data_IF_107962648498
#
_entry.id   IF_107962648498
#
_cell.length_a   1.000
_cell.length_b   1.000
_cell.length_c   1.000
_cell.angle_alpha   90.00
_cell.angle_beta   90.00
_cell.angle_gamma   90.00
#
_symmetry.space_group_name_H-M   'P 1'
#
loop_
_entity.id
_entity.type
_entity.pdbx_description
1 polymer ?
#
# COMPACT_ATOMS: atom_id res chain seq x y z
N UNK A 1 16.74 1.09 26.20
CA UNK A 1 15.02 1.66 26.30
C UNK A 1 14.95 1.00 24.97
N UNK A 2 15.47 0.39 23.72
CA UNK A 2 15.26 0.28 22.20
C UNK A 2 14.96 -1.41 22.29
N UNK A 3 15.66 -2.12 23.41
CA UNK A 3 15.50 -3.45 24.55
C UNK A 3 13.80 -3.29 24.65
N UNK A 4 13.23 -2.17 25.08
CA UNK A 4 11.85 -2.48 25.61
C UNK A 4 11.01 -2.12 24.55
N UNK A 5 11.14 -1.67 23.65
CA UNK A 5 10.27 -1.20 22.31
C UNK A 5 10.75 -2.81 21.33
N UNK A 6 11.30 -3.64 21.38
CA UNK A 6 11.62 -4.77 20.88
C UNK A 6 11.31 -5.99 21.73
N UNK A 7 11.23 -5.63 23.13
CA UNK A 7 10.38 -7.12 24.11
C UNK A 7 8.64 -6.47 23.48
N UNK A 8 8.56 -5.25 23.97
CA UNK A 8 7.05 -5.34 23.69
C UNK A 8 6.58 -5.74 22.33
N UNK A 9 7.01 -5.66 21.24
CA UNK A 9 6.85 -6.01 19.69
C UNK A 9 6.74 -6.95 19.73
N UNK A 10 8.16 -8.39 20.26
CA UNK A 10 7.81 -9.23 20.12
C UNK A 10 7.23 -9.86 21.11
N UNK A 11 6.77 -9.52 22.27
CA UNK A 11 5.43 -10.05 23.07
C UNK A 11 4.28 -10.00 22.29
N UNK A 12 4.17 -8.56 21.36
CA UNK A 12 2.88 -8.58 20.74
C UNK A 12 3.08 -9.66 19.37
N UNK A 13 3.59 -9.73 18.90
CA UNK A 13 3.34 -10.70 18.09
C UNK A 13 3.54 -12.31 18.62
N UNK A 14 3.84 -12.33 19.72
CA UNK A 14 3.74 -13.60 20.41
C UNK A 14 2.37 -14.04 20.69
N UNK A 15 1.98 -13.09 21.33
CA UNK A 15 -0.08 -12.80 21.77
C UNK A 15 -0.62 -12.79 20.64
N UNK A 16 -0.24 -12.34 19.96
CA UNK A 16 -1.14 -11.99 18.35
C UNK A 16 -1.34 -13.43 17.56
N UNK A 17 0.09 -14.12 17.44
CA UNK A 17 0.12 -15.54 17.04
C UNK A 17 -0.32 -16.98 17.50
N UNK A 18 -0.72 -16.80 19.50
CA UNK A 18 -1.09 -17.66 19.97
C UNK A 18 -2.42 -17.22 19.87
N UNK A 19 -2.81 -16.14 19.84
CA UNK A 19 -4.65 -15.96 20.21
C UNK A 19 -5.48 -15.56 18.44
N UNK A 20 -4.66 -16.13 17.50
CA UNK A 20 -4.80 -14.99 16.03
C UNK A 20 -6.47 -16.06 15.80
N UNK A 21 -6.90 -17.26 16.25
CA UNK A 21 -7.80 -17.68 16.44
C UNK A 21 -8.81 -16.79 16.58
N UNK A 22 -8.74 -16.82 17.97
CA UNK A 22 -9.80 -16.18 19.05
C UNK A 22 -10.07 -14.76 18.66
N UNK A 23 -8.92 -13.90 17.89
CA UNK A 23 -8.52 -12.54 17.32
C UNK A 23 -9.75 -12.46 16.08
N UNK A 24 -9.19 -13.85 15.40
CA UNK A 24 -10.05 -13.56 13.87
C UNK A 24 -11.83 -13.90 14.52
N UNK A 25 -12.35 -14.59 15.41
CA UNK A 25 -13.77 -14.58 15.94
C UNK A 25 -14.01 -13.41 16.61
N UNK A 26 -13.58 -12.85 16.93
CA UNK A 26 -14.15 -11.28 17.56
C UNK A 26 -13.87 -10.03 16.11
N UNK A 27 -13.34 -10.33 14.65
CA UNK A 27 -13.46 -9.26 14.19
C UNK A 27 -12.08 -8.31 13.82
N UNK A 28 -11.06 -8.78 15.27
CA UNK A 28 -9.75 -7.84 15.05
C UNK A 28 -8.42 -8.89 13.91
N UNK A 29 -8.15 -7.72 13.32
CA UNK A 29 -7.15 -7.93 11.77
C UNK A 29 -6.06 -7.66 12.57
N UNK A 30 -4.87 -8.29 12.45
CA UNK A 30 -3.64 -8.09 12.59
C UNK A 30 -2.97 -6.55 12.30
N UNK A 31 -3.48 -6.29 11.52
CA UNK A 31 -3.24 -4.56 10.92
C UNK A 31 -4.40 -3.53 12.39
N UNK A 32 -5.51 -4.03 12.45
CA UNK A 32 -6.32 -3.45 14.27
C UNK A 32 -5.11 -3.33 15.32
N UNK A 33 -4.89 -4.84 15.23
CA UNK A 33 -4.15 -5.27 16.37
C UNK A 33 -2.73 -4.31 16.29
N UNK A 34 -1.88 -4.64 15.61
CA UNK A 34 -0.58 -3.65 15.87
C UNK A 34 -0.72 -1.89 16.02
N UNK A 35 -1.85 -1.77 14.81
CA UNK A 35 -2.27 -0.58 15.46
C UNK A 35 -2.62 -0.07 17.09
N UNK A 36 -3.19 -0.75 17.50
CA UNK A 36 -3.32 -0.43 18.96
C UNK A 36 -2.15 -0.44 20.02
N UNK A 37 -1.62 -2.07 19.59
CA UNK A 37 -0.15 -1.94 20.08
C UNK A 37 0.49 -0.30 20.17
N UNK A 38 0.71 0.07 18.75
CA UNK A 38 1.32 0.78 18.35
C UNK A 38 1.17 2.10 19.28
N UNK A 39 -0.26 2.23 19.55
CA UNK A 39 -0.87 3.44 19.70
C UNK A 39 -0.78 3.75 21.39
N UNK A 40 -1.05 2.30 22.43
CA UNK A 40 -0.78 1.94 23.41
C UNK A 40 0.94 2.54 24.11
N UNK A 41 1.73 2.23 23.48
CA UNK A 41 3.37 2.12 23.09
C UNK A 41 3.69 3.85 23.56
N UNK A 42 3.12 4.67 22.98
CA UNK A 42 2.98 6.13 23.12
C UNK A 42 2.38 6.68 24.21
N UNK A 43 1.89 5.45 25.31
CA UNK A 43 1.63 5.98 27.03
C UNK A 43 2.34 5.58 27.76
N UNK A 44 3.18 4.26 27.39
CA UNK A 44 3.94 3.53 28.03
C UNK A 44 5.39 4.06 28.16
N UNK A 45 5.61 4.28 26.86
CA UNK A 45 7.35 5.04 26.72
C UNK A 45 7.36 6.40 27.45
N UNK A 46 8.30 7.15 28.03
CA UNK A 46 8.58 8.34 28.10
C UNK A 46 8.30 8.99 27.16
N UNK A 47 7.66 10.31 27.50
CA UNK A 47 7.75 11.37 26.45
C UNK A 47 9.23 11.93 26.09
N UNK A 48 9.90 11.35 26.03
CA UNK A 48 11.56 12.20 25.45
C UNK A 48 12.12 11.55 24.23
N UNK A 49 11.04 10.15 24.48
CA UNK A 49 10.95 9.35 22.80
C UNK A 49 9.96 9.78 22.06
N UNK A 50 9.96 11.37 21.49
CA UNK A 50 8.99 11.27 20.25
C UNK A 50 9.90 10.58 19.35
N UNK A 51 9.46 10.03 18.02
CA UNK A 51 10.55 10.27 16.77
C UNK A 51 10.87 11.25 16.25
N UNK A 52 11.86 11.80 16.79
CA UNK A 52 12.53 13.32 16.43
C UNK A 52 12.36 13.12 14.78
N UNK A 53 13.10 14.50 13.91
CA UNK A 53 13.02 14.19 12.37
C UNK A 53 14.24 13.62 11.92
N UNK A 54 15.49 13.15 12.86
CA UNK A 54 16.51 12.18 12.96
C UNK A 54 16.27 10.92 13.35
N UNK A 55 14.57 10.62 13.80
CA UNK A 55 14.88 8.73 14.18
C UNK A 55 13.70 8.92 12.83
N UNK A 56 13.02 9.92 12.08
CA UNK A 56 12.14 9.42 11.15
C UNK A 56 12.80 8.75 10.00
N UNK A 57 14.08 9.52 9.25
CA UNK A 57 14.98 9.96 8.09
C UNK A 57 15.55 8.21 8.32
N UNK A 58 15.88 7.83 9.45
CA UNK A 58 17.01 6.53 9.55
C UNK A 58 16.39 5.51 9.31
N UNK A 59 15.15 5.41 9.19
CA UNK A 59 14.38 3.89 9.49
C UNK A 59 13.64 4.25 8.13
N UNK A 60 13.37 5.44 7.69
CA UNK A 60 12.90 5.57 6.23
C UNK A 60 13.63 4.45 5.11
N UNK A 61 14.53 4.47 4.69
CA UNK A 61 14.98 3.06 4.35
C UNK A 61 14.54 1.91 4.09
N UNK A 62 14.18 1.54 4.97
CA UNK A 62 13.89 0.48 5.66
C UNK A 62 12.45 -0.28 5.59
N UNK A 63 11.53 1.23 5.87
CA UNK A 63 9.78 1.09 5.52
C UNK A 63 9.81 1.46 4.13
N UNK A 64 10.53 1.72 3.20
CA UNK A 64 10.43 2.08 1.44
C UNK A 64 11.13 0.44 0.98
N UNK A 65 11.90 -0.21 1.25
CA UNK A 65 12.01 -1.49 1.14
C UNK A 65 11.25 -2.53 1.30
N UNK A 66 10.04 -2.52 2.89
CA UNK A 66 8.87 -3.13 2.67
C UNK A 66 7.91 -2.67 2.01
N UNK A 67 8.15 -1.67 1.22
CA UNK A 67 6.79 -0.98 0.41
C UNK A 67 6.95 -1.83 -0.80
N UNK A 68 8.39 -2.04 -1.03
CA UNK A 68 9.33 -2.24 -2.59
C UNK A 68 8.97 -3.93 -2.14
N UNK A 69 8.70 -4.79 -1.28
CA UNK A 69 8.60 -6.06 -1.04
C UNK A 69 7.14 -6.59 -1.45
N UNK A 70 6.27 -5.64 -1.19
CA UNK A 70 5.09 -5.64 -1.24
C UNK A 70 4.21 -5.26 -3.04
N UNK A 71 5.31 -4.33 -3.31
CA UNK A 71 4.53 -3.66 -4.81
C UNK A 71 5.10 -4.99 -5.45
N UNK A 72 6.34 -5.84 -5.21
CA UNK A 72 6.89 -6.59 -6.40
C UNK A 72 5.89 -7.79 -5.95
N UNK A 73 5.65 -8.49 -4.53
CA UNK A 73 4.58 -9.26 -4.66
C UNK A 73 3.08 -9.32 -4.86
N UNK A 74 2.54 -7.68 -4.72
CA UNK A 74 1.57 -7.82 -5.39
C UNK A 74 1.33 -7.89 -6.76
N UNK A 75 2.56 -7.27 -7.59
CA UNK A 75 2.26 -7.42 -9.05
C UNK A 75 2.65 -8.43 -9.11
N UNK A 76 3.61 -9.40 -8.54
CA UNK A 76 3.84 -10.75 -9.26
C UNK A 76 2.25 -11.67 -9.19
N UNK A 77 1.27 -11.65 -7.75
CA UNK A 77 0.39 -12.30 -7.95
C UNK A 77 -0.96 -11.30 -9.16
N UNK A 78 -0.81 -10.39 -9.54
CA UNK A 78 -1.70 -9.77 -10.88
C UNK A 78 -2.09 -10.54 -11.83
N UNK A 79 -1.89 -11.81 -11.75
CA UNK A 79 -2.37 -12.69 -12.60
C UNK A 79 -2.44 -11.45 -14.54
N UNK A 80 -1.70 -10.88 -14.50
CA UNK A 80 -1.75 -10.63 -16.31
C UNK A 80 -2.23 -11.07 -17.14
N UNK A 81 -1.50 -12.78 -17.70
CA UNK A 81 -2.64 -13.01 -18.26
C UNK A 81 -3.77 -13.79 -18.59
N UNK A 82 -4.35 -13.69 -17.54
CA UNK A 82 -5.73 -13.98 -16.53
C UNK A 82 -6.55 -12.76 -17.34
N UNK A 83 -6.28 -11.36 -17.12
CA UNK A 83 -6.59 -9.69 -17.22
C UNK A 83 -6.95 -10.04 -18.59
N UNK A 84 -6.47 -10.87 -19.27
CA UNK A 84 -7.04 -10.59 -20.96
C UNK A 84 -8.31 -11.20 -21.22
N UNK A 85 -8.68 -11.76 -20.55
CA UNK A 85 -10.19 -12.63 -20.59
C UNK A 85 -10.92 -12.08 -19.40
N UNK A 86 -10.81 -11.37 -18.67
CA UNK A 86 -11.68 -10.79 -17.56
C UNK A 86 -11.95 -9.41 -16.96
N UNK A 87 -10.79 -8.71 -18.21
CA UNK A 87 -10.67 -7.38 -17.87
C UNK A 87 -12.08 -6.02 -17.18
N UNK A 88 -12.67 -6.30 -17.25
CA UNK A 88 -14.06 -5.53 -17.55
C UNK A 88 -13.78 -5.16 -16.30
N UNK A 89 -14.01 -5.78 -14.75
CA UNK A 89 -14.27 -5.00 -13.40
C UNK A 89 -13.07 -4.35 -12.85
N UNK A 90 -11.91 -4.92 -13.16
CA UNK A 90 -10.28 -4.14 -12.76
C UNK A 90 -9.94 -2.95 -13.52
N UNK A 91 -10.60 -3.06 -14.77
CA UNK A 91 -10.04 -1.91 -15.86
C UNK A 91 -11.06 -0.80 -15.33
N UNK A 92 -12.06 -1.11 -14.79
CA UNK A 92 -13.08 0.21 -14.54
C UNK A 92 -12.12 0.89 -13.34
N UNK A 93 -12.03 0.08 -12.51
CA UNK A 93 -11.81 0.18 -11.35
C UNK A 93 -10.42 1.33 -11.28
N UNK A 94 -9.89 0.91 -12.51
CA UNK A 94 -7.88 1.42 -12.18
C UNK A 94 -8.13 2.81 -13.16
N UNK A 95 -9.14 2.70 -14.12
CA UNK A 95 -9.27 3.57 -15.42
C UNK A 95 -10.19 4.91 -15.26
N UNK A 96 -11.14 4.34 -14.50
CA UNK A 96 -12.00 5.30 -14.35
C UNK A 96 -12.27 5.89 -12.69
N UNK A 97 -12.95 4.66 -12.20
CA UNK A 97 -12.84 5.19 -10.91
C UNK A 97 -11.65 5.58 -9.30
N UNK A 98 -10.67 5.28 -10.04
CA UNK A 98 -9.17 5.45 -9.34
C UNK A 98 -8.83 7.27 -9.74
N UNK A 99 -9.41 7.47 -10.96
CA UNK A 99 -9.09 8.92 -11.06
C UNK A 99 -9.91 9.63 -10.76
N UNK A 100 -11.43 9.51 -10.91
CA UNK A 100 -11.81 9.78 -10.28
C UNK A 100 -12.67 10.03 -8.83
N UNK A 101 -11.60 8.87 -7.71
CA UNK A 101 -11.46 8.76 -6.55
C UNK A 101 -10.04 10.32 -6.08
N UNK A 102 -9.34 9.69 -6.76
CA UNK A 102 -8.59 10.91 -6.77
C UNK A 102 -9.18 12.60 -6.89
N UNK A 103 -9.62 12.88 -7.96
CA UNK A 103 -9.96 13.93 -8.34
C UNK A 103 -10.71 15.03 -6.87
N UNK A 104 -11.66 14.02 -6.61
CA UNK A 104 -12.74 13.99 -5.56
C UNK A 104 -12.19 14.33 -4.40
N UNK A 105 -10.93 13.68 -4.10
CA UNK A 105 -10.01 13.22 -3.18
C UNK A 105 -8.98 14.99 -2.75
N UNK A 106 -9.11 15.38 -3.68
CA UNK A 106 -8.36 16.45 -4.30
C UNK A 106 -9.47 18.16 -4.14
N UNK A 107 -10.69 17.62 -4.55
CA UNK A 107 -11.92 18.78 -4.04
C UNK A 107 -12.29 19.09 -3.55
N UNK A 108 -12.04 17.44 -2.22
CA UNK A 108 -12.07 17.90 -0.66
C UNK A 108 -11.24 18.16 0.10
N UNK A 109 -10.04 18.07 -0.28
CA UNK A 109 -9.11 19.38 0.88
C UNK A 109 -8.94 20.01 -0.09
N UNK A 110 -8.74 20.65 -1.30
CA UNK A 110 -9.04 22.43 -1.62
C UNK A 110 -10.49 22.47 -0.62
N UNK A 111 -11.45 21.95 -0.43
CA UNK A 111 -12.50 22.09 -0.01
C UNK A 111 -12.61 22.80 1.45
N UNK A 112 -11.90 21.46 2.36
CA UNK A 112 -11.66 21.23 3.75
C UNK A 112 -10.56 22.25 4.43
N UNK A 113 -9.33 22.46 3.37
CA UNK A 113 -8.44 23.25 4.18
C UNK A 113 -8.01 24.23 2.99
N UNK A 114 -8.13 25.32 3.28
CA UNK A 114 -8.07 26.68 2.41
C UNK A 114 -6.84 27.07 2.26
N UNK A 115 -5.66 26.40 3.49
CA UNK A 115 -3.89 26.64 3.22
C UNK A 115 -3.38 25.60 2.38
N UNK A 116 -4.17 25.09 1.95
CA UNK A 116 -3.21 23.79 1.15
C UNK A 116 -3.38 24.14 0.03
N UNK A 117 -2.23 23.99 -0.66
CA UNK A 117 -1.93 24.40 -2.63
C UNK A 117 -2.35 22.88 -2.99
N UNK A 118 -2.48 23.00 -4.34
CA UNK A 118 -3.24 22.22 -5.23
C UNK A 118 -2.29 20.89 -5.33
N UNK A 119 -1.21 21.37 -5.40
CA UNK A 119 -0.14 20.00 -5.49
C UNK A 119 -0.04 19.36 -4.20
N UNK A 120 -0.56 19.82 -2.85
CA UNK A 120 -0.54 19.13 -0.95
C UNK A 120 -2.10 18.45 -1.28
N UNK A 121 -2.63 19.02 -2.03
CA UNK A 121 -3.98 18.37 -1.77
C UNK A 121 -4.22 17.14 -2.71
N UNK A 122 -3.75 17.58 -3.69
CA UNK A 122 -3.52 16.34 -4.70
C UNK A 122 -2.29 15.20 -4.14
N UNK A 123 -1.59 15.68 -2.82
CA UNK A 123 -0.53 14.62 -1.97
C UNK A 123 -1.75 13.79 -1.33
N UNK A 124 -2.32 14.56 -0.24
CA UNK A 124 -3.61 14.04 0.46
C UNK A 124 -4.65 13.20 0.14
N UNK A 125 -4.77 13.45 -1.92
CA UNK A 125 -5.90 12.24 -2.14
C UNK A 125 -4.80 11.37 -2.83
N UNK A 126 -3.89 11.38 -3.39
CA UNK A 126 -3.04 10.04 -4.33
C UNK A 126 -2.35 9.08 -2.86
N UNK A 127 -2.08 9.98 -2.16
CA UNK A 127 -1.93 8.83 -0.42
C UNK A 127 -3.14 8.12 -0.35
N UNK A 128 -4.64 8.60 -0.53
CA UNK A 128 -5.29 8.02 -0.12
C UNK A 128 -6.33 7.07 -0.95
N UNK A 129 -5.39 7.16 -2.25
CA UNK A 129 -5.98 6.38 -3.47
C UNK A 129 -5.54 4.72 -3.43
N UNK A 130 -4.70 4.45 -3.00
CA UNK A 130 -4.27 3.24 -3.12
C UNK A 130 -5.17 2.41 -2.09
N UNK A 131 -5.42 1.14 -2.35
CA UNK A 131 -5.72 -0.04 -1.81
C UNK A 131 -5.31 -1.11 -1.35
N UNK A 132 -5.28 -1.83 -0.04
CA UNK A 132 -5.07 -2.71 0.19
C UNK A 132 -5.58 -4.46 0.76
N UNK A 133 -5.71 -5.37 -0.02
CA UNK A 133 -6.27 -6.59 -0.01
C UNK A 133 -6.26 -7.26 1.32
N UNK A 134 -4.57 -7.04 1.87
CA UNK A 134 -4.61 -7.53 3.09
C UNK A 134 -5.87 -7.06 4.15
N UNK A 135 -6.09 -6.11 4.27
CA UNK A 135 -7.02 -5.69 4.84
C UNK A 135 -8.92 -6.00 4.73
N UNK A 136 -8.36 -6.70 3.58
CA UNK A 136 -10.04 -7.50 2.95
C UNK A 136 -9.49 -9.08 2.82
N UNK A 137 -9.08 -9.25 3.29
CA UNK A 137 -8.59 -10.78 3.50
C UNK A 137 -9.65 -12.24 3.82
N UNK A 138 -10.70 -11.41 4.72
CA UNK A 138 -11.90 -12.57 6.07
C UNK A 138 -12.61 -12.43 3.67
N UNK A 139 -13.00 -11.50 3.00
CA UNK A 139 -14.16 -11.27 2.06
C UNK A 139 -13.04 -12.34 0.83
N UNK A 140 -12.11 -12.37 0.84
CA UNK A 140 -11.33 -12.83 -0.12
C UNK A 140 -11.15 -13.93 0.15
N UNK A 141 -10.98 -14.54 1.49
CA UNK A 141 -11.20 -16.00 1.68
C UNK A 141 -12.81 -16.75 1.40
N UNK A 142 -13.77 -16.17 2.01
CA UNK A 142 -15.19 -16.59 1.85
C UNK A 142 -15.57 -17.17 0.41
N UNK A 143 -15.52 -18.30 0.33
CA UNK A 143 -15.70 -19.07 -1.10
C UNK A 143 -17.32 -18.31 -1.68
N UNK A 144 -18.40 -18.04 0.09
CA UNK A 144 -19.37 -17.60 -0.83
C UNK A 144 -20.06 -16.29 -1.73
N UNK A 145 -18.79 -15.89 -1.64
CA UNK A 145 -18.78 -14.65 -2.18
C UNK A 145 -18.34 -14.66 -3.51
N UNK A 146 -19.02 -14.25 -4.55
CA UNK A 146 -18.75 -14.43 -6.20
C UNK A 146 -16.95 -14.40 -6.57
N UNK A 147 -16.59 -15.36 -7.13
CA UNK A 147 -14.90 -15.43 -7.93
C UNK A 147 -14.67 -14.35 -8.52
N UNK A 148 -15.86 -13.43 -9.59
CA UNK A 148 -15.50 -12.30 -9.82
C UNK A 148 -15.14 -11.27 -8.98
N UNK A 149 -16.17 -10.56 -7.75
CA UNK A 149 -16.10 -9.68 -6.80
C UNK A 149 -14.53 -9.77 -5.82
N UNK A 150 -14.00 -11.15 -5.63
CA UNK A 150 -13.04 -11.62 -4.68
C UNK A 150 -11.90 -11.07 -6.15
N UNK A 151 -11.79 -11.57 -7.25
CA UNK A 151 -10.45 -11.67 -7.94
C UNK A 151 -10.54 -10.03 -8.24
N UNK A 152 -11.63 -9.30 -8.81
CA UNK A 152 -11.73 -8.36 -8.96
C UNK A 152 -11.09 -7.00 -7.96
N UNK A 153 -11.43 -7.53 -7.10
CA UNK A 153 -11.10 -6.36 -5.77
C UNK A 153 -9.65 -6.54 -5.35
N UNK A 154 -9.32 -8.20 -5.74
CA UNK A 154 -7.77 -8.46 -5.10
C UNK A 154 -6.74 -7.90 -6.74
N UNK A 155 -7.00 -7.83 -7.51
CA UNK A 155 -6.47 -7.16 -8.66
C UNK A 155 -6.42 -5.70 -8.72
N UNK A 156 -7.50 -5.29 -8.32
CA UNK A 156 -7.19 -4.02 -8.22
C UNK A 156 -6.37 -3.11 -7.28
N UNK A 157 -6.41 -4.19 -5.75
CA UNK A 157 -5.41 -3.76 -4.93
C UNK A 157 -4.17 -4.07 -5.26
N UNK A 158 -4.06 -4.82 -5.93
CA UNK A 158 -2.39 -5.50 -6.40
C UNK A 158 -1.66 -4.62 -7.61
N UNK A 159 -2.81 -3.67 -8.32
CA UNK A 159 -2.21 -3.01 -9.32
C UNK A 159 -2.46 -1.75 -8.88
N UNK A 160 -3.74 -0.50 -8.21
CA UNK A 160 -3.21 0.29 -7.81
C UNK A 160 -2.10 1.21 -7.30
N UNK A 161 -1.39 0.85 -6.51
CA UNK A 161 -0.39 0.91 -5.52
C UNK A 161 0.83 1.19 -6.33
N UNK A 162 0.68 0.22 -7.14
CA UNK A 162 2.20 0.70 -8.04
C UNK A 162 1.83 1.36 -9.01
N UNK A 163 0.79 1.62 -9.59
CA UNK A 163 -0.08 2.53 -10.60
C UNK A 163 0.15 4.31 -9.90
N UNK A 164 0.16 4.08 -8.68
CA UNK A 164 -0.36 5.48 -7.94
C UNK A 164 1.25 6.01 -7.62
N UNK A 165 2.35 4.87 -7.52
CA UNK A 165 3.68 5.45 -7.12
C UNK A 165 4.38 6.54 -8.26
N UNK A 166 4.44 6.16 -9.57
CA UNK A 166 4.44 7.71 -10.02
C UNK A 166 4.10 8.43 -10.01
N UNK A 167 2.68 9.01 -10.03
CA UNK A 167 1.65 10.14 -9.53
C UNK A 167 2.07 10.66 -8.17
N UNK A 168 2.27 10.22 -7.02
CA UNK A 168 2.49 10.42 -6.04
C UNK A 168 4.06 10.77 -6.21
N UNK A 169 5.42 10.34 -6.83
CA UNK A 169 6.40 10.97 -6.79
C UNK A 169 6.13 12.29 -7.72
N UNK A 170 5.75 12.38 -8.12
CA UNK A 170 5.75 13.59 -9.43
C UNK A 170 4.89 14.78 -8.66
N UNK A 171 3.69 14.19 -8.20
CA UNK A 171 2.88 15.78 -7.08
C UNK A 171 3.78 15.54 -5.64
N UNK A 172 4.74 14.66 -5.12
CA UNK A 172 5.92 15.04 -3.83
C UNK A 172 7.07 16.00 -4.76
N UNK A 173 7.39 15.67 -5.38
CA UNK A 173 8.60 16.62 -6.16
C UNK A 173 7.99 18.20 -6.69
N UNK A 174 6.72 18.60 -7.38
CA UNK A 174 5.81 19.64 -7.40
C UNK A 174 5.25 20.54 -6.31
N UNK A 175 5.41 19.82 -5.40
CA UNK A 175 4.74 20.40 -3.65
C UNK A 175 6.07 20.69 -3.37
N UNK A 176 7.37 19.55 -3.56
CA UNK A 176 8.22 20.70 -2.49
C UNK A 176 8.98 21.58 -2.96
N UNK A 177 8.92 21.88 -4.68
CA UNK A 177 9.31 23.36 -5.31
C UNK A 177 8.16 23.54 -6.12
N UNK A 178 7.55 24.42 -4.94
CA UNK A 178 6.17 25.23 -5.54
C UNK A 178 6.95 26.45 -6.43
N UNK A 179 7.75 27.28 -5.77
CA UNK A 179 8.25 28.48 -6.64
C UNK A 179 9.25 27.99 -7.92
N UNK A 180 9.84 27.27 -7.47
CA UNK A 180 11.24 26.76 -8.57
C UNK A 180 9.67 26.30 -9.87
N UNK A 181 9.39 27.34 -10.78
CA UNK A 181 9.31 27.28 -12.09
C UNK A 181 10.31 26.13 -12.53
N UNK A 182 10.48 25.53 -12.09
CA UNK A 182 11.91 24.22 -12.88
C UNK A 182 11.12 24.12 -14.18
N UNK A 183 10.88 24.28 -14.86
CA UNK A 183 10.29 24.32 -16.17
C UNK A 183 10.00 23.13 -16.38
N UNK A 184 8.37 23.10 -16.81
CA UNK A 184 7.58 21.64 -16.90
C UNK A 184 8.40 20.80 -17.34
N UNK A 185 9.48 20.66 -18.47
CA UNK A 185 10.96 20.53 -18.90
C UNK A 185 11.61 19.86 -17.81
N UNK A 186 12.53 20.38 -17.13
CA UNK A 186 13.12 19.87 -16.06
C UNK A 186 12.76 18.75 -15.05
N UNK A 187 11.65 19.05 -14.97
CA UNK A 187 10.84 18.58 -13.81
C UNK A 187 10.13 16.62 -14.74
N UNK A 188 10.03 16.99 -15.66
CA UNK A 188 9.65 15.65 -17.19
C UNK A 188 10.66 14.95 -17.55
N UNK A 189 11.86 15.92 -17.12
CA UNK A 189 13.28 15.31 -17.26
C UNK A 189 14.11 14.52 -16.26
N UNK A 190 13.56 14.94 -14.76
CA UNK A 190 13.59 14.19 -14.13
C UNK A 190 12.85 12.81 -13.88
N UNK A 191 11.85 12.61 -14.19
CA UNK A 191 10.71 11.57 -13.92
C UNK A 191 10.70 11.07 -15.24
N UNK A 192 11.50 11.43 -16.41
CA UNK A 192 11.94 10.26 -17.72
C UNK A 192 12.66 9.82 -17.53
N UNK A 193 13.95 10.68 -16.53
CA UNK A 193 15.22 9.96 -16.32
C UNK A 193 14.61 8.98 -15.31
N UNK A 194 14.32 9.11 -14.19
CA UNK A 194 13.85 8.11 -13.04
C UNK A 194 12.97 7.38 -13.79
N UNK A 195 12.17 7.01 -14.12
CA UNK A 195 11.06 6.32 -15.24
C UNK A 195 11.75 5.10 -15.96
N UNK A 196 12.72 5.84 -17.11
CA UNK A 196 13.37 5.28 -17.82
C UNK A 196 15.13 4.26 -16.88
N UNK A 197 15.25 4.67 -16.05
CA UNK A 197 16.50 4.15 -15.59
C UNK A 197 15.34 2.89 -14.72
N UNK A 198 14.20 2.91 -14.31
CA UNK A 198 13.98 1.97 -12.96
C UNK A 198 13.13 0.85 -13.93
N UNK A 199 13.13 0.91 -15.41
CA UNK A 199 12.25 0.22 -16.30
C UNK A 199 13.04 -0.74 -16.81
N UNK A 200 14.78 0.09 -16.84
CA UNK A 200 15.92 -0.17 -17.63
C UNK A 200 16.50 -1.69 -16.75
N UNK A 201 16.33 -1.19 -15.42
CA UNK A 201 16.81 -2.19 -14.33
C UNK A 201 15.70 -2.69 -13.94
N UNK A 202 14.40 -2.87 -14.33
CA UNK A 202 13.52 -3.80 -13.90
C UNK A 202 13.88 -5.01 -15.35
N UNK A 203 13.89 -4.50 -16.09
CA UNK A 203 13.95 -5.09 -17.51
C UNK A 203 15.18 -6.21 -17.26
N UNK A 204 16.36 -5.77 -16.77
CA UNK A 204 17.53 -6.15 -17.29
C UNK A 204 17.97 -6.97 -15.94
N UNK A 205 17.38 -6.72 -14.97
CA UNK A 205 17.26 -7.61 -13.76
C UNK A 205 16.18 -8.88 -13.94
N UNK A 206 15.15 -8.81 -14.51
CA UNK A 206 14.64 -10.07 -15.26
C UNK A 206 15.07 -10.64 -15.90
N UNK A 207 15.57 -10.07 -16.83
CA UNK A 207 16.36 -10.64 -18.21
C UNK A 207 17.61 -11.97 -17.55
N UNK A 208 18.16 -11.46 -16.43
CA UNK A 208 19.48 -12.72 -15.97
C UNK A 208 18.35 -13.35 -14.44
N UNK A 209 17.61 -12.60 -14.14
CA UNK A 209 16.55 -13.65 -13.11
C UNK A 209 15.97 -15.18 -13.55
N UNK A 210 15.86 -14.45 -14.61
CA UNK A 210 14.68 -15.88 -14.89
C UNK A 210 15.46 -17.08 -16.08
N UNK A 211 16.05 -16.71 -16.83
CA UNK A 211 17.22 -17.91 -16.80
C UNK A 211 17.83 -18.82 -15.80
N UNK A 212 18.40 -17.93 -14.86
CA UNK A 212 19.25 -18.50 -13.60
C UNK A 212 18.06 -19.54 -12.37
N UNK A 213 16.81 -18.90 -13.28
CA UNK A 213 15.69 -19.37 -11.70
C UNK A 213 15.12 -20.78 -12.79
N UNK A 214 15.36 -20.83 -14.11
CA UNK A 214 15.40 -21.92 -15.41
C UNK A 214 16.62 -22.40 -15.18
N UNK A 215 17.74 -22.24 -15.41
CA UNK A 215 18.35 -23.38 -14.66
C UNK A 215 18.68 -23.89 -13.71
N UNK A 216 18.51 -23.44 -12.58
CA UNK A 216 18.45 -23.85 -11.58
C UNK A 216 16.92 -24.76 -10.90
N UNK A 217 16.02 -24.78 -11.77
CA UNK A 217 14.92 -25.16 -11.47
C UNK A 217 15.46 -26.76 -12.82
N UNK A 218 15.99 -26.63 -13.62
CA UNK A 218 16.34 -27.80 -14.59
C UNK A 218 17.72 -28.74 -13.40
N UNK A 219 18.36 -28.29 -12.93
CA UNK A 219 19.30 -28.76 -12.55
C UNK A 219 19.01 -29.10 -10.97
N UNK A 220 17.14 -29.21 -10.43
CA UNK A 220 17.50 -29.49 -9.18
C UNK A 220 17.55 -28.64 -8.00
N UNK A 221 18.11 -27.30 -8.34
CA UNK A 221 18.45 -27.15 -7.23
C UNK A 221 17.38 -27.09 -6.31
N UNK A 222 16.16 -26.55 -6.46
CA UNK A 222 14.87 -26.53 -5.71
C UNK A 222 14.10 -27.08 -5.43
N UNK A 223 14.68 -28.84 -5.61
CA UNK A 223 14.21 -30.00 -5.32
C UNK A 223 12.91 -30.04 -4.73
N UNK A 224 12.60 -30.01 -3.40
CA UNK A 224 11.42 -30.01 -2.88
C UNK A 224 11.18 -28.31 -2.16
N UNK A 225 11.77 -27.76 -1.80
CA UNK A 225 11.62 -25.89 -0.81
C UNK A 225 12.57 -25.24 -1.57
N UNK A 226 11.57 -24.55 -2.19
CA UNK A 226 12.15 -22.98 -2.19
C UNK A 226 12.78 -22.15 -0.91
N UNK A 227 13.62 -21.35 -1.56
CA UNK A 227 13.79 -20.28 -0.15
C UNK A 227 13.10 -18.88 0.37
N UNK A 228 12.58 -18.79 1.14
CA UNK A 228 11.61 -17.58 1.09
C UNK A 228 12.26 -16.32 1.22
N UNK A 229 13.90 -16.37 1.02
CA UNK A 229 14.98 -14.98 0.83
C UNK A 229 15.41 -14.84 -0.37
N UNK A 230 14.20 -15.80 -1.52
CA UNK A 230 15.02 -15.85 -3.20
C UNK A 230 14.23 -14.37 -3.60
N UNK A 231 13.03 -13.95 -3.34
CA UNK A 231 12.46 -13.16 -4.16
C UNK A 231 12.48 -11.70 -3.29
N UNK A 232 12.81 -11.85 -2.46
CA UNK A 232 13.08 -10.74 -1.04
C UNK A 232 14.42 -10.00 -1.55
N UNK A 233 15.37 -11.05 -1.48
CA UNK A 233 16.50 -10.39 -2.58
C UNK A 233 16.94 -10.05 -3.47
N UNK A 234 15.92 -10.48 -4.58
CA UNK A 234 15.69 -10.08 -5.79
C UNK A 234 15.39 -8.42 -5.56
N UNK A 235 14.05 -8.39 -4.82
CA UNK A 235 13.35 -6.95 -4.32
C UNK A 235 14.70 -5.92 -4.13
N UNK A 236 15.35 -6.46 -2.67
CA UNK A 236 15.95 -5.44 -2.13
C UNK A 236 17.28 -5.28 -3.31
N UNK A 237 17.58 -6.11 -3.96
CA UNK A 237 18.96 -5.85 -5.03
C UNK A 237 18.27 -4.57 -6.26
N UNK A 238 17.29 -4.97 -7.01
CA UNK A 238 16.32 -4.17 -7.67
C UNK A 238 16.04 -2.86 -7.19
N UNK A 239 15.55 -2.73 -5.81
CA UNK A 239 15.31 -1.70 -5.39
C UNK A 239 16.16 -0.56 -4.87
N UNK A 240 17.40 -0.99 -4.22
CA UNK A 240 18.67 -0.35 -3.71
C UNK A 240 19.49 0.24 -5.08
N UNK A 241 19.44 -0.64 -6.09
CA UNK A 241 20.76 -0.56 -7.18
C UNK A 241 19.99 0.71 -8.24
N UNK A 242 18.32 0.67 -7.79
CA UNK A 242 17.42 1.68 -8.91
C UNK A 242 18.10 2.72 -7.63
N UNK A 243 17.80 2.89 -6.74
CA UNK A 243 17.58 4.14 -6.07
C UNK A 243 19.08 4.69 -6.04
N UNK A 244 20.14 3.92 -6.10
CA UNK A 244 21.87 4.34 -6.26
C UNK A 244 22.06 4.93 -7.53
N UNK A 245 20.89 4.58 -8.54
CA UNK A 245 21.34 4.95 -9.78
C UNK A 245 20.45 6.57 -10.38
N UNK A 246 19.56 6.84 -8.86
CA UNK A 246 18.56 8.33 -9.50
C UNK A 246 17.36 7.58 -10.08
N UNK A 247 16.92 6.28 -10.00
CA UNK A 247 15.66 5.92 -10.70
C UNK A 247 15.04 5.92 -9.21
N UNK A 248 13.57 5.29 -10.10
CA UNK A 248 12.65 5.14 -8.85
C UNK A 248 12.56 3.56 -8.38
N UNK A 249 13.04 2.97 -7.36
CA UNK A 249 13.11 1.83 -6.69
C UNK A 249 11.75 1.28 -6.61
N UNK A 250 10.95 1.72 -6.10
CA UNK A 250 9.06 1.68 -6.29
C UNK A 250 8.66 0.80 -7.83
N UNK A 251 9.19 1.85 -8.57
CA UNK A 251 8.84 1.43 -10.22
C UNK A 251 9.36 0.36 -10.58
N UNK A 252 10.23 0.33 -10.53
CA UNK A 252 11.44 -1.06 -10.62
C UNK A 252 11.09 -2.52 -9.99
N UNK A 253 10.95 -2.35 -8.62
CA UNK A 253 10.36 -3.59 -8.33
C UNK A 253 8.76 -4.08 -8.27
N UNK A 254 7.87 -2.75 -8.78
CA UNK A 254 6.76 -3.25 -9.52
C UNK A 254 6.88 -3.64 -10.70
N UNK A 255 7.55 -2.98 -11.34
CA UNK A 255 7.68 -3.47 -13.41
C UNK A 255 8.32 -4.96 -13.38
N UNK A 256 9.34 -5.00 -12.79
CA UNK A 256 9.97 -6.36 -12.34
C UNK A 256 8.93 -7.30 -11.62
N UNK A 257 7.94 -7.02 -10.95
CA UNK A 257 7.06 -8.17 -10.40
C UNK A 257 5.93 -8.78 -11.41
N UNK A 258 5.85 -7.26 -11.96
CA UNK A 258 4.87 -7.64 -13.31
C UNK A 258 5.57 -8.47 -14.33
N UNK A 259 7.03 -8.33 -14.91
CA UNK A 259 7.49 -9.33 -15.44
C UNK A 259 7.87 -10.17 -14.88
N UNK A 260 7.97 -10.59 -13.58
CA UNK A 260 7.63 -11.97 -13.16
C UNK A 260 6.57 -12.73 -13.28
N UNK A 261 6.10 -12.17 -12.67
CA UNK A 261 4.22 -13.06 -13.37
C UNK A 261 4.05 -13.64 -14.99
N UNK A 262 4.22 -12.46 -15.94
CA UNK A 262 4.43 -12.73 -16.76
C UNK A 262 5.18 -13.88 -17.79
N UNK A 263 6.98 -13.80 -16.58
CA UNK A 263 7.81 -14.90 -17.51
C UNK A 263 8.35 -16.00 -16.52
N UNK A 264 7.87 -15.87 -15.29
CA UNK A 264 8.87 -16.86 -14.37
C UNK A 264 7.34 -18.39 -14.95
N UNK A 265 7.98 -19.42 -14.47
CA UNK A 265 7.25 -20.88 -14.76
C UNK A 265 6.02 -20.89 -14.00
N UNK A 266 5.36 -21.04 -14.74
CA UNK A 266 3.77 -21.05 -14.18
C UNK A 266 3.95 -22.02 -12.48
N UNK A 267 3.88 -23.48 -12.90
CA UNK A 267 4.62 -24.40 -11.95
C UNK A 267 5.39 -24.06 -10.41
N UNK A 268 5.79 -23.16 -10.63
CA UNK A 268 6.87 -22.68 -9.16
C UNK A 268 6.59 -21.47 -8.55
N UNK A 269 5.97 -20.40 -9.86
CA UNK A 269 5.73 -18.86 -9.59
C UNK A 269 4.57 -18.68 -8.28
N UNK A 270 3.89 -19.40 -8.47
CA UNK A 270 2.98 -19.82 -7.12
C UNK A 270 3.76 -19.72 -5.55
N UNK A 271 4.45 -20.61 -6.03
CA UNK A 271 5.27 -20.77 -4.55
C UNK A 271 5.91 -20.16 -4.31
N UNK A 272 7.20 -19.77 -4.84
CA UNK A 272 8.15 -18.42 -4.65
C UNK A 272 7.25 -17.40 -4.13
N UNK A 273 6.13 -16.93 -4.67
CA UNK A 273 5.57 -16.06 -4.05
C UNK A 273 5.09 -15.98 -2.76
N UNK A 274 4.56 -17.26 -2.57
CA UNK A 274 3.79 -17.04 -1.00
C UNK A 274 5.19 -17.52 0.02
N UNK A 275 6.50 -18.06 -0.25
CA UNK A 275 6.86 -18.47 0.53
C UNK A 275 7.85 -16.97 0.84
N UNK A 276 7.92 -16.37 0.08
CA UNK A 276 8.11 -14.81 0.33
C UNK A 276 6.90 -13.57 1.03
N UNK A 277 5.81 -14.28 1.30
CA UNK A 277 4.76 -13.66 1.95
C UNK A 277 4.48 -13.59 3.24
N UNK A 278 4.86 -15.18 3.84
CA UNK A 278 5.56 -14.29 5.45
C UNK A 278 6.40 -13.70 6.05
N UNK A 279 7.35 -13.92 5.56
CA UNK A 279 8.32 -12.30 5.81
C UNK A 279 7.67 -11.28 4.81
N UNK A 280 7.07 -10.88 3.91
CA UNK A 280 6.27 -9.62 3.97
C UNK A 280 5.54 -9.10 4.90
N UNK A 281 4.75 -10.16 5.11
CA UNK A 281 3.25 -10.20 6.26
C UNK A 281 3.96 -9.54 7.70
N UNK A 282 5.17 -10.26 7.97
CA UNK A 282 6.43 -9.92 9.67
C UNK A 282 6.37 -8.97 9.07
N UNK A 283 7.11 -7.68 8.13
CA UNK A 283 7.20 -6.40 8.15
C UNK A 283 6.29 -5.54 7.91
N UNK A 284 5.36 -6.06 7.52
CA UNK A 284 4.01 -5.31 7.63
C UNK A 284 3.88 -5.19 9.05
N UNK A 285 3.52 -5.84 9.29
CA UNK A 285 2.95 -6.45 10.59
C UNK A 285 3.59 -4.76 11.79
N UNK A 286 4.96 -4.81 11.49
CA UNK A 286 5.83 -4.21 12.51
C UNK A 286 5.03 -2.55 11.55
N UNK A 287 5.29 -2.87 10.37
CA UNK A 287 4.72 -0.95 9.93
C UNK A 287 3.53 -0.77 10.31
N UNK A 288 3.02 -1.28 10.90
CA UNK A 288 1.71 -1.20 11.17
C UNK A 288 1.22 -0.62 12.64
N UNK A 289 2.20 -1.42 13.25
CA UNK A 289 2.74 -0.74 14.78
C UNK A 289 3.74 0.55 14.61
N UNK A 290 4.84 0.76 13.74
CA UNK A 290 5.53 2.14 13.52
C UNK A 290 4.39 3.13 13.62
N UNK A 291 3.07 2.47 12.44
CA UNK A 291 1.93 3.37 12.44
C UNK A 291 1.03 3.94 13.40
N UNK A 292 0.76 3.12 14.08
CA UNK A 292 0.11 3.58 15.52
C UNK A 292 0.95 4.06 16.41
N UNK A 293 2.03 3.77 16.27
CA UNK A 293 3.08 4.58 17.37
C UNK A 293 2.81 6.03 16.75
N UNK A 294 3.33 6.45 15.14
CA UNK A 294 3.71 7.79 15.27
C UNK A 294 1.84 8.21 15.03
N UNK A 295 0.51 7.74 15.11
CA UNK A 295 -0.10 8.06 15.08
C UNK A 295 -0.53 8.85 16.48
N UNK A 296 -0.40 7.79 17.61
CA UNK A 296 -0.52 7.98 18.85
C UNK A 296 0.39 9.45 18.99
N UNK A 297 1.26 9.90 18.47
CA UNK A 297 1.97 11.13 18.79
C UNK A 297 1.58 12.46 18.09
N UNK A 298 1.11 12.12 16.72
CA UNK A 298 0.70 13.19 16.01
C UNK A 298 -0.88 13.57 15.97
N UNK A 299 -2.07 12.43 16.20
CA UNK A 299 -3.14 12.45 16.08
C UNK A 299 -4.05 13.24 17.37
N UNK A 300 -3.29 13.02 18.58
CA UNK A 300 -3.92 13.19 19.40
C UNK A 300 -3.85 14.61 19.92
N UNK A 301 -3.23 15.26 18.96
CA UNK A 301 -3.49 16.71 20.00
C UNK A 301 -3.60 17.70 18.67
N UNK A 302 -3.76 17.35 17.66
CA UNK A 302 -3.97 18.27 16.31
C UNK A 302 -4.90 18.12 15.14
N UNK A 303 -6.27 16.97 16.29
CA UNK A 303 -7.16 16.06 15.32
C UNK A 303 -8.33 17.68 14.96
N UNK A 304 -9.11 18.07 14.01
CA UNK A 304 -9.78 18.78 14.01
C UNK A 304 -11.31 18.22 13.38
N UNK A 305 -12.34 19.24 13.10
CA UNK A 305 -13.77 18.21 12.85
C UNK A 305 -13.33 18.53 10.98
N UNK A 306 -12.56 19.83 10.29
CA UNK A 306 -12.58 19.10 8.96
C UNK A 306 -11.68 17.99 8.67
N UNK A 307 -11.08 17.71 9.34
CA UNK A 307 -10.20 16.15 9.10
C UNK A 307 -10.75 15.23 9.44
N UNK A 308 -11.48 14.92 10.33
CA UNK A 308 -12.67 13.90 10.45
C UNK A 308 -13.50 14.04 9.41
N UNK A 309 -14.12 14.84 9.05
CA UNK A 309 -15.21 14.86 7.78
C UNK A 309 -14.55 14.16 6.41
N UNK A 310 -13.54 14.68 6.38
CA UNK A 310 -12.54 14.78 5.22
C UNK A 310 -12.19 13.35 5.51
N UNK A 311 -11.75 12.48 6.34
CA UNK A 311 -11.56 11.03 6.31
C UNK A 311 -12.43 10.35 6.29
N UNK A 312 -13.89 10.73 6.66
CA UNK A 312 -14.84 9.81 6.79
C UNK A 312 -15.38 9.86 5.45
N UNK A 313 -15.45 11.23 4.37
CA UNK A 313 -15.92 11.13 3.03
C UNK A 313 -15.09 10.36 2.37
N UNK A 314 -13.56 10.79 2.57
CA UNK A 314 -12.90 9.72 1.63
C UNK A 314 -12.24 8.27 2.03
N UNK A 315 -13.03 7.52 3.19
CA UNK A 315 -13.56 6.48 2.95
C UNK A 315 -14.21 6.18 2.16
N UNK A 316 -15.55 6.97 2.59
CA UNK A 316 -17.21 6.54 2.10
C UNK A 316 -17.09 7.27 1.07
N UNK A 317 -17.68 8.06 0.76
CA UNK A 317 -18.20 8.70 -0.45
C UNK A 317 -17.08 9.23 -1.10
N UNK A 318 -16.00 9.57 -1.51
CA UNK A 318 -14.45 10.09 -2.35
C UNK A 318 -14.48 8.39 -3.25
N UNK A 319 -14.62 6.98 -2.31
CA UNK A 319 -14.56 5.93 -2.94
C UNK A 319 -16.05 4.86 -3.32
N UNK A 320 -16.77 4.92 -2.77
CA UNK A 320 -18.13 5.00 -3.32
C UNK A 320 -18.68 5.30 -4.24
N UNK A 321 -19.01 6.33 -4.40
CA UNK A 321 -19.45 7.49 -5.85
C UNK A 321 -18.69 6.72 -7.21
N UNK A 322 -17.31 7.28 -7.08
CA UNK A 322 -16.95 7.20 -8.17
C UNK A 322 -16.61 5.08 -8.64
N UNK A 323 -16.41 4.83 -7.72
CA UNK A 323 -16.58 2.80 -8.28
C UNK A 323 -18.07 2.21 -8.48
N UNK A 324 -18.95 3.10 -8.21
CA UNK A 324 -20.36 2.96 -8.59
C UNK A 324 -21.13 3.12 -9.86
N UNK A 325 -20.38 4.98 -9.97
CA UNK A 325 -21.01 4.94 -11.50
C UNK A 325 -19.49 4.39 -12.57
N UNK A 326 -18.47 3.85 -11.88
CA UNK A 326 -17.69 2.98 -13.05
C UNK A 326 -18.26 1.80 -13.38
N UNK A 327 -19.32 1.05 -12.36
CA UNK A 327 -19.62 -0.13 -12.50
C UNK A 327 -21.15 0.04 -12.98
N UNK A 328 -21.69 1.29 -13.40
CA UNK A 328 -22.84 1.72 -13.71
C UNK A 328 -23.92 0.64 -14.39
N UNK A 329 -22.62 0.71 -15.99
CA UNK A 329 -23.08 -0.12 -16.93
C UNK A 329 -23.06 -1.63 -16.74
N UNK A 330 -22.56 -2.28 -15.95
CA UNK A 330 -22.36 -3.22 -15.65
C UNK A 330 -23.29 -4.35 -15.49
N UNK A 331 -23.62 -5.82 -15.54
CA UNK A 331 -24.29 -6.63 -15.31
C UNK A 331 -24.05 -7.18 -13.74
N UNK A 332 -23.45 -6.38 -12.78
CA UNK A 332 -22.96 -7.00 -11.28
C UNK A 332 -24.73 -6.29 -10.70
N UNK A 333 -25.25 -7.00 -10.02
CA UNK A 333 -26.00 -6.89 -9.17
C UNK A 333 -25.64 -6.07 -7.70
N UNK A 334 -26.65 -5.12 -7.63
CA UNK A 334 -27.00 -4.43 -6.67
C UNK A 334 -25.30 -3.51 -5.88
N UNK A 335 -26.04 -5.33 -4.84
CA UNK A 335 -24.58 -5.98 -3.96
C UNK A 335 -23.32 -5.98 -4.00
N UNK A 336 -22.88 -6.89 -5.23
CA UNK A 336 -21.97 -6.92 -5.83
C UNK A 336 -20.97 -5.23 -6.26
N UNK A 337 -21.72 -4.15 -6.39
CA UNK A 337 -21.66 -3.36 -7.09
C UNK A 337 -20.64 -2.52 -5.29
N UNK A 338 -21.98 -2.22 -4.90
CA UNK A 338 -21.71 -2.16 -3.36
C UNK A 338 -20.01 -2.44 -2.60
N UNK A 339 -20.19 -3.82 -2.57
CA UNK A 339 -19.12 -4.58 -2.17
C UNK A 339 -17.46 -4.04 -2.69
N UNK A 340 -17.48 -4.01 -4.27
CA UNK A 340 -16.60 -3.50 -4.99
C UNK A 340 -16.33 -1.77 -4.21
N UNK A 341 -17.48 -0.85 -4.10
CA UNK A 341 -17.24 0.01 -3.41
C UNK A 341 -16.73 0.75 -2.49
N UNK A 342 -17.04 -0.79 -1.49
CA UNK A 342 -16.62 -0.48 -0.31
C UNK A 342 -15.69 -0.85 -0.03
N UNK A 343 -15.53 -2.11 -0.58
CA UNK A 343 -13.70 -2.62 -0.04
C UNK A 343 -12.60 -2.35 -0.99
N UNK A 344 -12.26 -1.09 0.01
CA UNK A 344 -11.10 -0.03 -0.75
C UNK A 344 -10.21 0.54 0.33
N UNK A 345 -9.70 -0.24 1.32
CA UNK A 345 -9.30 0.02 2.73
C UNK A 345 -7.83 0.48 2.43
N UNK A 346 -7.52 1.77 2.41
CA UNK A 346 -6.04 2.35 2.75
C UNK A 346 -5.44 1.64 3.73
N UNK A 347 -4.19 1.05 2.99
CA UNK A 347 -2.84 0.21 3.60
C UNK A 347 -1.58 0.67 4.01
N UNK A 348 -0.77 -0.11 3.47
CA UNK A 348 0.81 -0.27 3.70
C UNK A 348 1.44 0.98 2.61
N UNK A 349 1.03 1.11 1.81
CA UNK A 349 1.43 2.26 0.86
C UNK A 349 1.06 3.32 1.09
N UNK A 350 -0.08 3.81 1.66
CA UNK A 350 -0.57 5.06 2.35
C UNK A 350 0.53 5.10 2.92
N UNK A 351 0.53 4.86 4.15
CA UNK A 351 1.73 4.98 4.97
C UNK A 351 3.28 4.96 4.85
N UNK A 352 3.29 4.40 4.11
CA UNK A 352 4.74 5.00 3.39
C UNK A 352 5.06 6.08 2.95
N UNK A 353 4.26 6.16 2.24
CA UNK A 353 4.11 7.87 1.37
C UNK A 353 3.78 8.66 2.32
N UNK A 354 2.80 8.90 3.15
CA UNK A 354 2.82 9.68 4.41
C UNK A 354 3.97 10.13 5.04
N UNK A 355 4.68 8.73 5.47
CA UNK A 355 6.21 8.82 5.97
C UNK A 355 6.91 9.85 4.97
N UNK A 356 7.01 9.19 3.91
CA UNK A 356 8.03 10.01 2.58
C UNK A 356 7.60 11.64 2.87
N UNK A 357 6.51 12.36 2.96
CA UNK A 357 6.03 13.05 3.21
C UNK A 357 6.69 14.01 4.44
N UNK A 358 6.13 13.58 5.31
CA UNK A 358 6.94 13.89 6.55
C UNK A 358 8.45 13.96 6.74
N UNK A 359 9.25 13.30 6.02
CA UNK A 359 10.54 13.59 5.72
C UNK A 359 11.19 14.90 4.88
N UNK A 360 10.34 15.52 4.13
CA UNK A 360 10.23 16.27 3.51
C UNK A 360 10.95 17.69 3.80
N UNK A 361 10.68 18.62 3.48
CA UNK A 361 10.93 20.19 3.53
C UNK A 361 9.54 20.90 3.31
N UNK A 362 8.56 20.08 2.79
CA UNK A 362 7.26 20.80 2.55
C UNK A 362 6.68 21.45 3.38
N UNK A 363 6.15 23.01 2.50
CA UNK A 363 4.90 23.54 3.97
C UNK A 363 3.72 22.45 4.39
N UNK A 364 3.39 22.80 5.13
CA UNK A 364 1.84 22.29 5.73
C UNK A 364 2.50 20.61 5.82
N UNK A 365 3.28 20.01 5.99
CA UNK A 365 3.40 18.48 5.89
C UNK A 365 2.85 17.86 7.24
N UNK A 366 2.78 18.47 7.88
CA UNK A 366 2.01 17.52 9.45
C UNK A 366 0.77 17.76 8.91
N UNK A 367 -0.12 18.84 8.39
CA UNK A 367 -1.05 19.07 8.17
C UNK A 367 -1.88 17.45 7.14
N UNK A 368 -0.91 17.76 6.18
CA UNK A 368 -0.83 16.82 5.08
C UNK A 368 -1.02 14.90 5.88
N UNK A 369 0.33 14.97 6.99
CA UNK A 369 0.29 13.68 7.56
C UNK A 369 -1.17 13.14 8.54
N UNK A 370 -0.99 14.52 9.57
CA UNK A 370 -2.75 14.26 10.12
C UNK A 370 -3.77 13.96 9.47
N UNK A 371 -4.01 14.25 8.39
CA UNK A 371 -4.82 13.93 7.07
C UNK A 371 -4.93 12.60 6.76
N UNK A 372 -3.85 12.41 6.67
CA UNK A 372 -3.64 10.53 5.98
C UNK A 372 -3.30 10.06 6.88
N UNK A 373 -3.15 10.22 7.87
CA UNK A 373 -3.12 8.92 9.27
C UNK A 373 -4.54 8.94 10.07
N UNK A 374 -4.88 9.71 9.94
CA UNK A 374 -6.58 9.67 10.51
C UNK A 374 -7.44 8.98 9.72
N UNK A 375 -7.25 9.48 8.07
CA UNK A 375 -7.96 8.69 7.56
C UNK A 375 -7.77 7.10 6.88
N UNK A 376 -6.19 6.76 7.28
CA UNK A 376 -5.80 5.54 7.10
C UNK A 376 -6.51 4.57 8.46
N UNK A 377 -6.36 5.41 9.82
CA UNK A 377 -6.83 4.70 10.98
C UNK A 377 -8.01 4.42 10.96
N UNK A 378 -9.21 5.51 10.21
CA UNK A 378 -10.77 5.21 9.91
C UNK A 378 -10.93 4.00 9.30
N UNK A 379 -9.62 3.76 8.56
CA UNK A 379 -9.65 2.95 7.34
C UNK A 379 -9.91 1.40 7.84
N UNK A 380 -8.74 1.38 8.47
CA UNK A 380 -7.86 -0.06 9.17
C UNK A 380 -9.76 -0.45 9.85
N UNK A 381 -10.28 0.50 10.47
CA UNK A 381 -11.24 0.01 11.79
C UNK A 381 -12.53 -0.26 11.18
N UNK A 382 -12.90 0.51 9.93
CA UNK A 382 -14.03 0.91 9.55
C UNK A 382 -14.14 -0.42 8.53
N UNK A 383 -13.46 -0.82 7.94
CA UNK A 383 -13.02 -1.82 6.54
C UNK A 383 -12.93 -3.02 7.74
N UNK A 384 -11.98 -3.13 8.52
CA UNK A 384 -11.41 -4.52 9.37
C UNK A 384 -13.01 -5.14 10.31
N UNK A 385 -13.79 -4.03 10.64
CA UNK A 385 -14.58 -4.71 11.45
C UNK A 385 -16.17 -4.77 10.34
N UNK A 386 -16.21 -4.14 9.17
CA UNK A 386 -17.38 -4.67 8.69
C UNK A 386 -16.80 -5.69 7.53
N UNK A 387 -15.94 -6.52 6.90
CA UNK A 387 -15.25 -7.77 6.46
C UNK A 387 -16.12 -8.78 6.50
N UNK A 388 -16.22 -9.07 7.28
CA UNK A 388 -17.06 -10.75 8.14
C UNK A 388 -19.01 -10.02 8.47
N UNK A 389 -19.14 -9.52 8.83
CA UNK A 389 -20.44 -9.10 8.57
C UNK A 389 -20.85 -8.85 6.75
N UNK A 390 -20.06 -8.49 6.21
CA UNK A 390 -20.12 -8.66 4.43
C UNK A 390 -19.99 -9.43 4.06
N UNK A 391 -19.33 -10.39 4.27
CA UNK A 391 -18.93 -11.68 3.75
C UNK A 391 -20.28 -12.85 4.40
N UNK A 392 -20.34 -12.80 5.32
CA UNK A 392 -21.93 -13.48 6.29
C UNK A 392 -22.93 -13.07 5.02
N UNK A 393 -22.98 -12.19 4.59
CA UNK A 393 -24.22 -12.01 4.09
C UNK A 393 -24.72 -12.25 2.75
N UNK A 394 -23.62 -12.86 2.26
CA UNK A 394 -23.34 -13.74 1.14
C UNK A 394 -23.55 -15.39 0.87
N UNK A 395 -23.92 -15.80 2.48
CA UNK A 395 -24.10 -16.89 3.00
C UNK A 395 -25.72 -16.95 2.89
#
# INVERSE_FOLDING_TARGET
>A
MEYTILAIVGLALLFYSLTIRQLERTEITGPMFFVFVGIAMTYFLPSEFKLGEAGLSDILPLVELTLSIFLFTDAAKSKLPVLKHSFQYPSLLLFVALPMTLMLGVAGGLFFFSELSLFQSALIAIILTPTDAALSKGILECTSVPEKVREGINTESGLNDGLCVPIFLVLLLLAQNPESAVTTLDTLFVFTRELGVALVIAGVSMAIFIPLLKAALARHYFANNSSPFLLIGLVMAIFSLTQNLHGSGFIAVFVAGLLFDYLAPKKIRSTLVKDSEHIAEFVALLIWCLFGFVCGHLIVNDITWPIVFYALLSVTVFRIVPVLVSLMFTNLNLKDKFTFAWFGPRGLASIVFTLMVMDTAIANKEQIATVTLTTILFSVFIHGMSTKPIAKSYQ
#
